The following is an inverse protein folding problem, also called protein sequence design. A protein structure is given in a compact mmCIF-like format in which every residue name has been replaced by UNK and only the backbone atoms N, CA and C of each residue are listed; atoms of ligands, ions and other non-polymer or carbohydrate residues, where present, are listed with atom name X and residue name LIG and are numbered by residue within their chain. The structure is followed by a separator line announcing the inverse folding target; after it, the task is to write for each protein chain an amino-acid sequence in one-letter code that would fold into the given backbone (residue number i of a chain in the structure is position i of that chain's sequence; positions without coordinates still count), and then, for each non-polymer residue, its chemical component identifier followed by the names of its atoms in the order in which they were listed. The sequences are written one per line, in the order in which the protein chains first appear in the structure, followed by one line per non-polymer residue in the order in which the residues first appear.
data_IF_094183132803
#
_entry.id   IF_094183132803
#
_cell.length_a   1.000
_cell.length_b   1.000
_cell.length_c   1.000
_cell.angle_alpha   90.00
_cell.angle_beta   90.00
_cell.angle_gamma   90.00
#
_symmetry.space_group_name_H-M   'P 1'
#
loop_
_entity.id
_entity.type
_entity.pdbx_description
1 polymer ?
#
# COMPACT_ATOMS: atom_id res chain seq x y z
N UNK A 1 -4.08 0.00 9.75
CA UNK A 1 -4.85 -1.41 9.69
C UNK A 1 -3.81 -2.60 8.95
N UNK A 2 -3.92 -3.58 9.02
CA UNK A 2 -3.16 -4.69 8.71
C UNK A 2 -4.13 -5.52 7.28
N UNK A 3 -3.87 -5.27 5.90
CA UNK A 3 -4.63 -5.98 5.12
C UNK A 3 -4.58 -7.28 5.31
N UNK A 4 -3.86 -7.74 6.08
CA UNK A 4 -4.31 -9.60 6.40
C UNK A 4 -5.89 -9.70 6.74
N UNK A 5 -5.42 -8.58 7.76
CA UNK A 5 -6.66 -8.64 8.42
C UNK A 5 -8.66 -8.49 8.59
N UNK A 6 -7.91 -7.22 7.15
CA UNK A 6 -8.77 -7.17 5.95
C UNK A 6 -9.21 -8.13 4.99
N UNK A 7 -8.64 -8.82 4.79
CA UNK A 7 -8.79 -9.61 3.89
C UNK A 7 -9.38 -10.98 4.61
N UNK A 8 -8.79 -11.49 6.14
CA UNK A 8 -9.92 -12.28 6.60
C UNK A 8 -10.98 -12.11 7.16
N UNK A 9 -11.36 -10.85 7.18
CA UNK A 9 -12.73 -9.97 7.57
C UNK A 9 -13.31 -10.73 6.04
N UNK A 10 -12.70 -10.51 4.52
CA UNK A 10 -13.71 -10.47 3.88
C UNK A 10 -13.82 -11.95 3.62
N UNK A 11 -12.76 -13.02 4.03
CA UNK A 11 -12.80 -14.60 3.75
C UNK A 11 -14.30 -14.71 4.85
N UNK A 12 -14.47 -14.23 5.79
CA UNK A 12 -15.51 -14.20 6.31
C UNK A 12 -17.17 -14.22 6.05
N UNK A 13 -16.81 -12.93 5.34
CA UNK A 13 -18.23 -12.43 5.00
C UNK A 13 -18.95 -13.24 4.16
N UNK A 14 -20.45 -14.04 4.02
CA UNK A 14 -20.85 -14.87 3.39
C UNK A 14 -21.01 -14.17 1.78
N UNK A 15 -21.58 -12.73 1.68
CA UNK A 15 -21.03 -12.20 0.42
C UNK A 15 -20.13 -12.62 -0.39
N UNK A 16 -18.58 -12.52 -0.04
CA UNK A 16 -17.66 -12.27 -0.24
C UNK A 16 -17.47 -13.51 -1.66
N UNK A 17 -18.03 -14.03 -1.85
CA UNK A 17 -18.11 -15.74 -2.95
C UNK A 17 -19.20 -15.17 -4.03
N UNK A 18 -19.60 -14.02 -4.04
CA UNK A 18 -20.67 -13.37 -4.83
C UNK A 18 -19.61 -11.93 -5.37
N UNK A 19 -18.73 -11.32 -5.02
CA UNK A 19 -18.18 -10.38 -5.23
C UNK A 19 -17.96 -10.37 -6.96
N UNK A 20 -17.66 -8.89 -7.31
CA UNK A 20 -17.26 -9.07 -8.88
C UNK A 20 -15.98 -8.92 -8.93
N UNK A 21 -15.05 -9.00 -9.94
CA UNK A 21 -13.53 -8.82 -10.15
C UNK A 21 -13.68 -7.09 -9.77
N UNK A 22 -14.53 -6.42 -10.33
CA UNK A 22 -14.12 -5.00 -9.99
C UNK A 22 -14.10 -4.69 -9.10
N UNK A 23 -15.39 -5.12 -7.86
CA UNK A 23 -15.24 -4.75 -6.44
C UNK A 23 -14.61 -5.28 -5.87
N UNK A 24 -13.68 -6.74 -5.92
CA UNK A 24 -12.84 -7.30 -5.19
C UNK A 24 -11.07 -6.13 -5.17
N UNK A 25 -11.51 -5.46 -7.01
CA UNK A 25 -10.45 -5.08 -7.00
C UNK A 25 -10.57 -3.41 -6.40
N UNK A 26 -11.80 -2.88 -5.96
CA UNK A 26 -11.90 -1.88 -5.20
C UNK A 26 -11.64 -2.12 -4.05
N UNK A 27 -12.16 -2.88 -3.32
CA UNK A 27 -11.97 -3.41 -1.97
C UNK A 27 -10.32 -3.19 -1.51
N UNK A 28 -9.51 -4.70 -2.66
CA UNK A 28 -7.89 -4.30 -2.60
C UNK A 28 -7.43 -2.60 -2.29
N UNK A 29 -7.98 -1.88 -3.42
CA UNK A 29 -7.67 -0.73 -3.64
C UNK A 29 -7.70 -0.05 -2.48
N UNK A 30 -8.52 0.03 -1.99
CA UNK A 30 -9.02 1.04 -0.82
C UNK A 30 -8.16 0.46 0.50
N UNK A 31 -7.78 -0.98 0.80
CA UNK A 31 -6.80 -1.45 1.71
C UNK A 31 -5.69 -1.40 1.34
N UNK A 32 -5.55 -1.36 0.74
CA UNK A 32 -3.90 -0.90 0.42
C UNK A 32 -3.40 0.61 0.42
N UNK A 33 -4.82 1.70 0.25
CA UNK A 33 -4.74 3.18 0.45
C UNK A 33 -4.68 3.48 2.36
N UNK A 34 -5.15 2.38 2.94
CA UNK A 34 -5.88 2.61 4.32
C UNK A 34 -4.81 1.73 5.13
N UNK A 35 -4.11 1.05 4.95
CA UNK A 35 -2.95 0.50 5.19
C UNK A 35 -2.43 1.00 6.20
N UNK A 36 -1.91 0.36 7.54
CA UNK A 36 -0.49 1.02 8.60
C UNK A 36 -0.77 2.48 8.74
N UNK A 37 -2.60 3.06 8.99
CA UNK A 37 -2.23 4.49 9.14
C UNK A 37 -1.79 4.90 10.58
N UNK A 38 -1.56 4.13 11.68
CA UNK A 38 -1.53 4.29 12.84
C UNK A 38 -0.08 4.98 13.11
N UNK A 39 0.89 4.08 11.82
CA UNK A 39 2.64 4.10 11.64
C UNK A 39 2.80 5.41 10.87
N UNK A 40 2.23 5.51 10.22
CA UNK A 40 2.08 6.92 8.93
C UNK A 40 1.96 7.82 9.60
N UNK A 41 0.95 7.93 10.55
CA UNK A 41 0.46 9.26 11.77
C UNK A 41 1.37 9.57 12.28
N UNK A 42 1.94 8.52 12.65
CA UNK A 42 3.13 8.46 13.87
C UNK A 42 4.19 9.46 13.54
N UNK A 43 4.65 8.96 12.44
CA UNK A 43 5.80 9.12 10.99
C UNK A 43 5.39 10.91 10.92
N UNK A 44 4.27 11.19 10.34
CA UNK A 44 4.40 12.45 9.68
C UNK A 44 3.95 13.35 11.04
N UNK A 45 3.12 12.79 12.23
CA UNK A 45 3.02 13.64 13.52
C UNK A 45 5.33 14.42 13.88
N UNK A 46 5.80 13.31 13.97
CA UNK A 46 7.25 13.78 13.75
C UNK A 46 7.77 14.90 13.55
N UNK A 47 7.13 14.58 12.12
CA UNK A 47 7.56 15.32 11.09
C UNK A 47 6.57 16.91 11.10
N UNK A 48 6.08 16.98 12.37
CA UNK A 48 5.57 18.17 12.62
C UNK A 48 3.92 18.60 12.02
N UNK A 49 3.50 17.34 11.20
CA UNK A 49 2.37 17.44 10.46
C UNK A 49 1.21 17.03 11.81
N UNK A 50 0.02 17.72 11.58
CA UNK A 50 -0.79 17.53 11.84
C UNK A 50 -1.84 15.63 11.73
N UNK A 51 -1.99 15.15 13.21
CA UNK A 51 -2.08 13.58 12.33
C UNK A 51 -3.61 13.75 11.73
N UNK A 52 -4.67 14.71 12.23
CA UNK A 52 -5.87 14.57 11.52
C UNK A 52 -5.70 15.04 9.78
N UNK A 53 -4.67 15.79 9.63
CA UNK A 53 -4.68 16.03 7.89
C UNK A 53 -4.38 15.06 7.47
N UNK A 54 -3.25 14.26 8.04
CA UNK A 54 -2.65 13.10 7.24
C UNK A 54 -3.65 12.32 7.11
N UNK A 55 -4.73 11.94 8.28
CA UNK A 55 -5.68 10.69 7.88
C UNK A 55 -7.11 11.34 6.81
N UNK A 56 -7.43 12.76 7.23
CA UNK A 56 -7.95 13.40 5.88
C UNK A 56 -7.94 12.94 4.77
N UNK A 57 -6.71 13.17 4.25
CA UNK A 57 -5.84 13.58 3.26
C UNK A 57 -6.12 12.14 2.63
N UNK A 58 -5.16 10.98 3.25
CA UNK A 58 -5.02 9.51 3.34
C UNK A 58 -6.74 8.70 2.61
N UNK A 59 -7.07 8.95 3.53
CA UNK A 59 -8.60 8.47 3.85
C UNK A 59 -9.64 8.85 2.63
N UNK A 60 -9.29 10.13 2.27
CA UNK A 60 -10.04 11.12 1.56
C UNK A 60 -9.51 10.66 0.05
N UNK A 61 -8.09 10.55 0.04
CA UNK A 61 -7.48 9.91 -1.15
C UNK A 61 -7.99 8.57 -1.62
N UNK A 62 -8.00 7.43 -1.05
CA UNK A 62 -8.71 6.50 -1.09
C UNK A 62 -9.98 6.73 -1.43
N UNK A 63 -10.48 7.05 -0.71
CA UNK A 63 -12.20 7.09 -1.61
C UNK A 63 -12.18 7.87 -2.57
N UNK A 64 -11.89 8.87 -2.81
CA UNK A 64 -12.06 9.47 -4.40
C UNK A 64 -11.76 8.75 -5.62
N UNK A 65 -10.12 7.92 -5.47
CA UNK A 65 -9.63 7.27 -5.90
C UNK A 65 -10.60 5.50 -6.59
N UNK A 66 -10.97 5.17 -5.55
CA UNK A 66 -12.42 3.95 -5.22
C UNK A 66 -13.71 4.81 -6.04
N UNK A 67 -13.68 5.74 -5.81
CA UNK A 67 -15.13 6.22 -6.78
C UNK A 67 -14.68 6.33 -8.06
N UNK A 68 -13.47 6.65 -8.28
CA UNK A 68 -13.25 6.92 -9.71
C UNK A 68 -13.16 5.48 -10.79
N UNK A 69 -12.54 4.60 -9.43
CA UNK A 69 -12.13 3.39 -10.15
C UNK A 69 -13.53 2.69 -10.68
N UNK A 70 -14.99 2.71 -9.64
CA UNK A 70 -15.92 2.26 -9.58
C UNK A 70 -16.44 2.71 -10.78
N UNK A 71 -16.41 4.17 -11.16
CA UNK A 71 -16.83 5.19 -12.50
C UNK A 71 -16.40 4.32 -13.69
N UNK A 72 -15.04 3.99 -13.65
CA UNK A 72 -14.32 3.63 -14.78
C UNK A 72 -14.54 1.64 -15.19
N UNK A 73 -14.82 1.60 -13.82
CA UNK A 73 -15.36 0.03 -13.96
C UNK A 73 -17.06 -0.21 -14.65
N UNK A 74 -17.94 0.44 -14.56
CA UNK A 74 -19.38 0.60 -14.74
C UNK A 74 -18.98 1.76 -15.81
N UNK A 75 -18.36 2.77 -16.44
CA UNK A 75 -18.66 3.06 -17.63
C UNK A 75 -18.38 2.21 -18.75
N UNK A 76 -17.25 1.28 -18.40
CA UNK A 76 -16.46 0.38 -19.52
C UNK A 76 -17.13 -0.88 -19.71
N UNK A 77 -17.92 -1.30 -18.51
CA UNK A 77 -18.50 -2.52 -18.23
C UNK A 77 -17.15 -3.50 -18.10
N UNK A 78 -16.30 -3.41 -17.66
CA UNK A 78 -15.17 -3.98 -17.34
C UNK A 78 -15.26 -4.76 -16.34
N UNK A 79 -14.33 -6.11 -15.85
CA UNK A 79 -14.32 -6.70 -14.58
C UNK A 79 -15.30 -7.18 -13.84
N UNK A 80 -16.84 -7.75 -14.56
CA UNK A 80 -18.20 -7.78 -14.25
C UNK A 80 -18.21 -9.30 -13.37
N UNK A 81 -17.18 -9.70 -14.28
CA UNK A 81 -17.40 -11.30 -13.74
C UNK A 81 -17.24 -11.80 -12.66
N UNK A 82 -17.69 -12.86 -11.81
CA UNK A 82 -17.36 -13.07 -10.29
C UNK A 82 -16.11 -13.95 -9.97
N UNK A 83 -15.44 -12.83 -8.74
CA UNK A 83 -14.09 -12.97 -9.02
C UNK A 83 -13.62 -14.65 -8.09
N UNK A 84 -12.87 -15.00 -8.41
CA UNK A 84 -12.10 -16.19 -8.17
C UNK A 84 -11.09 -16.15 -6.70
N UNK A 85 -11.35 -15.65 -5.48
CA UNK A 85 -11.12 -15.44 -4.56
C UNK A 85 -10.27 -16.83 -3.99
N UNK A 86 -9.02 -17.57 -4.49
CA UNK A 86 -8.71 -18.37 -3.72
C UNK A 86 -7.96 -17.99 -2.41
N UNK A 87 -8.87 -17.54 -1.38
CA UNK A 87 -8.92 -17.20 0.12
C UNK A 87 -7.99 -18.43 1.56
N UNK A 88 -7.07 -18.11 1.98
CA UNK A 88 -6.59 -19.38 2.40
C UNK A 88 -7.47 -20.44 3.18
N UNK A 89 -7.61 -21.45 3.32
CA UNK A 89 -8.97 -21.74 4.34
C UNK A 89 -8.03 -22.28 5.39
N UNK A 90 -8.41 -21.34 6.46
CA UNK A 90 -8.01 -21.91 7.74
C UNK A 90 -8.51 -23.02 8.28
N UNK A 91 -7.77 -24.19 8.43
CA UNK A 91 -8.31 -25.45 9.17
C UNK A 91 -8.72 -25.05 11.02
N UNK A 92 -9.79 -25.32 10.87
CA UNK A 92 -9.99 -25.05 12.81
C UNK A 92 -9.32 -26.01 13.57
N UNK A 93 -8.70 -26.65 12.90
CA UNK A 93 -8.23 -27.86 14.22
C UNK A 93 -6.96 -28.54 13.37
N UNK A 94 -5.55 -27.34 12.98
CA UNK A 94 -4.46 -27.96 12.68
C UNK A 94 -4.11 -28.55 13.92
N UNK A 95 -3.64 -29.75 13.97
CA UNK A 95 -2.44 -30.54 14.75
C UNK A 95 -0.92 -29.41 14.61
N UNK A 96 -0.67 -29.64 15.84
CA UNK A 96 0.28 -28.65 16.60
C UNK A 96 1.82 -28.78 16.11
N UNK A 97 2.13 -29.71 15.44
CA UNK A 97 2.74 -30.04 14.58
C UNK A 97 2.56 -29.04 12.95
N UNK A 98 1.17 -29.48 12.59
CA UNK A 98 1.26 -29.06 11.17
C UNK A 98 1.07 -27.42 11.37
N UNK A 99 0.61 -27.16 12.12
CA UNK A 99 0.43 -25.46 12.74
C UNK A 99 2.11 -24.66 12.91
N UNK A 100 2.82 -25.77 13.32
CA UNK A 100 4.24 -24.90 13.15
C UNK A 100 4.75 -25.59 11.94
N UNK A 101 4.51 -26.17 10.97
CA UNK A 101 5.31 -26.15 9.78
C UNK A 101 4.76 -25.18 9.06
N UNK A 102 3.15 -24.83 8.91
CA UNK A 102 2.68 -23.62 8.19
C UNK A 102 3.30 -21.92 9.00
N UNK A 103 3.68 -22.13 10.28
CA UNK A 103 4.39 -20.71 10.52
C UNK A 103 5.92 -21.11 9.76
N UNK A 104 6.87 -21.51 9.76
CA UNK A 104 7.78 -21.53 9.32
C UNK A 104 7.84 -21.41 7.99
N UNK A 105 6.94 -22.14 7.27
CA UNK A 105 6.84 -22.04 5.51
C UNK A 105 6.14 -20.40 5.32
N UNK A 106 5.36 -20.10 6.32
CA UNK A 106 5.10 -18.95 6.07
C UNK A 106 6.64 -17.33 6.29
N UNK A 107 6.86 -17.82 7.22
CA UNK A 107 8.01 -17.20 7.54
C UNK A 107 9.16 -17.03 6.52
N UNK A 108 9.42 -18.34 5.88
CA UNK A 108 10.27 -18.39 4.88
C UNK A 108 9.94 -17.57 3.24
N UNK A 109 8.58 -17.95 3.13
CA UNK A 109 7.98 -17.01 1.88
C UNK A 109 7.93 -15.52 2.15
N UNK A 110 7.60 -14.76 3.65
CA UNK A 110 8.03 -13.56 3.97
C UNK A 110 9.16 -13.25 3.46
N UNK A 111 10.43 -14.24 4.38
CA UNK A 111 11.42 -13.55 3.93
C UNK A 111 11.96 -13.41 2.30
N UNK A 112 11.23 -14.75 1.60
CA UNK A 112 11.77 -14.74 -0.10
C UNK A 112 11.14 -13.31 -0.52
N UNK A 113 10.61 -13.09 -0.50
CA UNK A 113 9.62 -11.60 -0.49
C UNK A 113 10.51 -10.81 -0.49
N UNK A 114 10.92 -10.47 0.66
CA UNK A 114 11.65 -9.19 1.07
C UNK A 114 12.93 -8.68 0.44
N UNK A 115 13.66 -10.53 0.21
CA UNK A 115 14.66 -10.48 -0.71
C UNK A 115 14.44 -10.17 -2.06
N UNK A 116 13.44 -10.20 -2.25
CA UNK A 116 12.81 -10.05 -4.15
C UNK A 116 12.65 -8.67 -4.26
N UNK A 117 11.88 -7.94 -3.04
CA UNK A 117 11.40 -6.51 -2.91
C UNK A 117 13.05 -5.57 -2.72
N UNK A 118 13.63 -5.96 -2.21
CA UNK A 118 14.66 -5.62 -2.01
C UNK A 118 15.97 -5.61 -3.07
N UNK A 119 15.93 -6.47 -4.11
CA UNK A 119 16.80 -6.84 -5.06
C UNK A 119 15.71 -6.01 -6.10
N UNK A 120 14.46 -6.11 -6.45
CA UNK A 120 13.96 -5.41 -6.79
C UNK A 120 13.88 -4.42 -7.33
N UNK A 121 14.17 -3.37 -6.06
CA UNK A 121 14.58 -2.13 -5.90
C UNK A 121 15.50 -1.75 -6.47
N UNK A 122 16.57 -2.36 -5.97
CA UNK A 122 17.95 -2.38 -6.36
C UNK A 122 18.25 -2.18 -7.86
N UNK A 123 17.84 -3.16 -8.30
CA UNK A 123 17.77 -3.31 -10.32
C UNK A 123 16.76 -2.16 -10.80
N UNK A 124 15.60 -1.29 -10.08
CA UNK A 124 15.14 -0.27 -10.44
C UNK A 124 16.14 1.18 -10.75
N UNK A 125 16.62 1.01 -9.09
CA UNK A 125 17.60 2.00 -9.33
C UNK A 125 18.82 1.52 -10.13
N UNK A 126 19.45 0.64 -10.49
CA UNK A 126 20.01 0.04 -11.07
C UNK A 126 19.94 0.83 -12.49
N UNK A 127 18.91 0.70 -13.50
CA UNK A 127 18.52 0.79 -14.92
C UNK A 127 18.04 2.46 -14.40
N UNK A 128 18.15 3.25 -13.44
CA UNK A 128 17.57 4.28 -13.41
C UNK A 128 16.46 4.50 -13.48
N UNK A 129 15.16 3.84 -12.95
CA UNK A 129 13.90 4.37 -13.13
C UNK A 129 13.61 5.48 -12.39
N UNK A 130 14.59 5.68 -11.06
CA UNK A 130 14.11 6.30 -9.79
C UNK A 130 14.41 7.82 -10.63
N UNK A 131 15.69 8.31 -11.46
CA UNK A 131 15.60 9.17 -11.97
C UNK A 131 14.66 9.94 -13.08
N UNK A 132 14.29 8.87 -13.72
CA UNK A 132 12.77 8.87 -14.65
C UNK A 132 11.55 9.23 -13.70
N UNK A 133 11.52 8.93 -12.55
CA UNK A 133 10.38 9.28 -11.65
C UNK A 133 10.66 10.75 -10.92
N UNK A 134 11.78 10.94 -10.82
CA UNK A 134 12.92 12.18 -10.45
C UNK A 134 12.01 13.59 -11.27
N UNK A 135 12.68 13.05 -12.95
CA UNK A 135 12.73 14.03 -13.43
C UNK A 135 10.96 14.28 -14.04
N UNK A 136 10.10 13.31 -13.87
CA UNK A 136 9.16 13.58 -14.28
C UNK A 136 8.01 14.14 -13.02
N UNK A 137 8.55 13.81 -11.84
CA UNK A 137 8.11 14.71 -10.93
C UNK A 137 8.40 16.46 -10.73
N UNK A 138 9.27 16.79 -10.46
CA UNK A 138 10.38 17.24 -10.29
C UNK A 138 9.06 19.09 -10.95
N UNK A 139 8.73 18.99 -12.24
CA UNK A 139 8.37 19.77 -13.08
C UNK A 139 6.14 20.40 -11.68
N UNK A 140 6.09 18.84 -11.33
CA UNK A 140 4.77 19.02 -10.83
C UNK A 140 5.04 19.64 -9.27
N UNK A 141 6.11 19.07 -8.88
CA UNK A 141 6.23 20.01 -7.31
C UNK A 141 6.92 21.28 -7.55
N UNK A 142 7.29 21.71 -8.51
CA UNK A 142 7.96 23.32 -8.79
C UNK A 142 6.08 23.92 -8.86
N UNK A 143 5.47 23.34 -9.38
CA UNK A 143 4.00 23.95 -9.93
C UNK A 143 3.45 24.23 -8.80
N UNK A 144 3.54 23.53 -7.58
CA UNK A 144 3.02 23.16 -6.32
C UNK A 144 3.37 24.05 -5.59
N UNK A 145 4.98 24.88 -5.52
CA UNK A 145 5.28 25.87 -5.05
C UNK A 145 6.36 25.06 -3.86
N UNK A 146 6.77 23.29 -4.47
CA UNK A 146 7.76 22.83 -3.38
C UNK A 146 9.26 23.24 -3.69
N UNK A 147 10.22 24.00 -2.92
CA UNK A 147 11.50 24.04 -2.87
C UNK A 147 12.07 23.19 -3.20
N UNK A 148 13.09 23.20 -4.21
CA UNK A 148 13.84 22.04 -4.50
C UNK A 148 14.62 21.13 -3.57
N UNK A 149 14.99 21.63 -2.52
CA UNK A 149 15.24 20.88 -1.20
C UNK A 149 14.10 19.81 -0.76
N UNK A 150 13.15 20.17 -0.64
CA UNK A 150 11.63 20.05 -0.51
C UNK A 150 11.64 19.07 -1.22
N UNK A 151 11.79 18.97 -2.94
CA UNK A 151 11.39 18.12 -3.52
C UNK A 151 11.82 17.15 -3.88
N UNK A 152 13.52 16.60 -3.47
CA UNK A 152 14.36 15.88 -2.71
C UNK A 152 13.96 15.06 -1.76
N UNK A 153 13.22 15.32 -0.95
CA UNK A 153 12.69 15.01 0.28
C UNK A 153 10.95 13.73 -0.01
N UNK A 154 10.85 14.54 -0.83
CA UNK A 154 9.36 14.11 -1.41
C UNK A 154 9.34 12.84 -2.75
N UNK A 155 10.38 13.33 -3.52
CA UNK A 155 11.24 11.89 -4.09
C UNK A 155 11.36 10.72 -3.47
N UNK A 156 12.31 10.81 -2.24
CA UNK A 156 12.83 10.40 -1.66
C UNK A 156 11.97 8.97 -1.16
N UNK A 157 10.58 9.75 -0.52
CA UNK A 157 9.78 9.24 0.37
C UNK A 157 9.09 8.67 -0.46
N UNK A 158 8.62 9.00 -1.72
CA UNK A 158 7.86 8.19 -2.57
C UNK A 158 8.50 7.18 -3.36
N UNK A 159 9.66 7.00 -3.36
CA UNK A 159 10.37 5.80 -4.11
C UNK A 159 10.93 5.06 -2.99
N UNK A 160 11.60 5.49 -2.02
CA UNK A 160 11.67 4.29 -0.69
C UNK A 160 10.26 4.21 0.45
N UNK A 161 9.29 4.82 -0.03
CA UNK A 161 7.85 5.00 1.08
C UNK A 161 8.70 5.49 2.51
N UNK A 162 7.43 5.59 3.18
CA UNK A 162 7.50 6.61 4.63
C UNK A 162 8.39 6.37 5.47
N UNK A 163 8.29 4.77 5.82
CA UNK A 163 9.33 3.71 6.54
C UNK A 163 10.74 5.02 6.68
N UNK A 164 11.55 4.64 5.40
CA UNK A 164 12.88 4.98 5.02
C UNK A 164 12.68 6.71 5.21
N UNK A 165 11.85 7.35 3.95
CA UNK A 165 12.00 8.72 3.48
C UNK A 165 11.48 9.42 5.00
N UNK A 166 10.57 9.17 5.85
CA UNK A 166 10.53 9.78 7.36
C UNK A 166 11.41 10.11 7.73
N UNK A 167 12.22 8.74 8.38
CA UNK A 167 14.04 9.17 9.00
C UNK A 167 14.34 10.17 8.55
N UNK A 168 14.76 10.43 6.95
CA UNK A 168 15.19 11.86 6.50
C UNK A 168 14.56 12.85 6.64
N UNK A 169 13.08 13.16 6.86
CA UNK A 169 11.93 13.58 7.21
C UNK A 169 12.52 14.57 8.49
N UNK A 170 12.58 13.75 9.23
CA UNK A 170 12.81 14.14 10.75
C UNK A 170 14.06 14.79 11.09
N UNK A 171 14.84 14.18 10.18
CA UNK A 171 16.59 14.60 10.51
C UNK A 171 16.44 16.29 9.78
N UNK A 172 15.70 16.63 8.87
CA UNK A 172 15.88 17.79 7.78
C UNK A 172 15.15 19.00 8.45
N UNK A 173 14.07 18.40 9.44
CA UNK A 173 12.95 19.72 10.32
C UNK A 173 13.41 19.71 11.50
N UNK A 174 15.03 19.24 12.03
CA UNK A 174 15.77 19.44 13.02
C UNK A 174 16.75 20.47 12.69
#
# INVERSE_FOLDING_TARGET
TNPYAGLMLLSAMPSAASLSVAQTTIIASFMLFAHSLPVEAAITRNAGLRVGVTLVVRVGAAILFCALLNLFFNQFNVLGETARLHLPQFDMTPSLLQWGIDQVKGLVFVQVVIVVLIIGLELLRWIGVERLIQKMMHPILVLVGIGSRASTIVIVGLTLGLGFGGGLMIKDVR
#
